data_IF_452921952582
#
_entry.id   IF_452921952582
#
_cell.length_a   1.000
_cell.length_b   1.000
_cell.length_c   1.000
_cell.angle_alpha   90.00
_cell.angle_beta   90.00
_cell.angle_gamma   90.00
#
_symmetry.space_group_name_H-M   'P 1'
#
loop_
_entity.id
_entity.type
_entity.pdbx_description
1 polymer ?
#
# COMPACT_ATOMS: atom_id res chain seq x y z
N UNK A 1 -16.86 -28.34 28.70
CA UNK A 1 -15.97 -29.29 27.30
C UNK A 1 -16.46 -28.49 26.21
N UNK A 2 -16.22 -27.62 25.33
CA UNK A 2 -16.92 -26.79 24.27
C UNK A 2 -16.73 -27.91 23.26
N UNK A 3 -18.40 -27.68 22.87
CA UNK A 3 -18.78 -28.71 22.07
C UNK A 3 -19.06 -27.97 20.61
N UNK A 4 -18.13 -27.37 19.87
CA UNK A 4 -18.60 -25.74 18.99
C UNK A 4 -17.08 -25.15 18.25
N UNK A 5 -15.92 -25.62 19.03
CA UNK A 5 -14.76 -25.63 17.55
C UNK A 5 -15.05 -26.82 16.57
N UNK A 6 -14.82 -26.37 15.47
CA UNK A 6 -14.77 -27.29 14.59
C UNK A 6 -13.05 -28.29 14.63
N UNK A 7 -12.81 -29.77 14.48
CA UNK A 7 -11.53 -29.91 14.09
C UNK A 7 -10.11 -29.17 13.91
N UNK A 8 -10.69 -27.99 12.69
CA UNK A 8 -10.15 -27.27 12.14
C UNK A 8 -10.52 -26.02 11.78
N UNK A 9 -9.78 -25.30 11.92
CA UNK A 9 -9.70 -24.02 11.77
C UNK A 9 -10.32 -23.29 10.24
N UNK A 10 -10.42 -22.37 10.34
CA UNK A 10 -11.08 -21.72 8.53
C UNK A 10 -9.96 -21.75 7.66
N UNK A 11 -9.04 -21.06 8.22
CA UNK A 11 -7.38 -21.11 7.36
C UNK A 11 -7.31 -22.75 7.07
N UNK A 12 -7.36 -24.17 7.31
CA UNK A 12 -7.38 -25.11 7.14
C UNK A 12 -8.27 -25.53 5.69
N UNK A 13 -9.43 -24.98 5.45
CA UNK A 13 -10.41 -24.82 4.52
C UNK A 13 -9.75 -24.53 3.26
N UNK A 14 -9.19 -23.29 3.03
CA UNK A 14 -8.81 -22.41 2.00
C UNK A 14 -7.54 -22.86 1.47
N UNK A 15 -7.63 -23.87 0.62
CA UNK A 15 -6.84 -24.34 -0.54
C UNK A 15 -5.72 -23.22 -1.25
N UNK A 16 -4.81 -23.03 -1.28
CA UNK A 16 -4.06 -22.30 -2.12
C UNK A 16 -2.67 -21.43 -0.97
N UNK A 17 -2.46 -21.11 0.06
CA UNK A 17 -1.68 -20.54 0.75
C UNK A 17 -1.07 -20.98 2.25
N UNK A 18 -0.14 -20.90 2.45
CA UNK A 18 0.23 -20.86 3.65
C UNK A 18 0.02 -20.04 5.22
N UNK A 19 -1.56 -19.67 5.20
CA UNK A 19 -1.58 -18.69 6.05
C UNK A 19 -1.85 -18.92 7.26
N UNK A 20 -1.25 -20.04 7.81
CA UNK A 20 -1.03 -20.11 8.66
C UNK A 20 0.36 -20.18 9.53
N UNK A 21 1.67 -20.48 8.68
CA UNK A 21 2.97 -19.89 8.67
C UNK A 21 3.25 -18.65 8.19
N UNK A 22 2.46 -18.14 7.69
CA UNK A 22 3.20 -16.48 7.17
C UNK A 22 3.87 -15.73 8.12
N UNK A 23 4.98 -15.89 7.96
CA UNK A 23 6.20 -14.49 8.61
C UNK A 23 6.23 -13.50 8.03
N UNK A 24 5.21 -13.25 7.03
CA UNK A 24 5.88 -11.92 5.97
C UNK A 24 4.99 -10.95 6.40
N UNK A 25 5.60 -9.59 5.95
CA UNK A 25 5.40 -8.39 6.72
C UNK A 25 4.00 -7.93 6.51
N UNK A 26 2.70 -7.73 6.70
CA UNK A 26 1.28 -7.16 5.92
C UNK A 26 1.37 -5.93 6.14
N UNK A 27 2.49 -4.85 6.16
CA UNK A 27 2.49 -3.77 5.51
C UNK A 27 2.97 -3.42 4.24
N UNK A 28 3.60 -4.63 3.49
CA UNK A 28 3.92 -4.55 1.86
C UNK A 28 3.06 -4.87 1.38
N UNK A 29 1.58 -4.81 1.46
CA UNK A 29 0.41 -5.84 0.53
C UNK A 29 1.64 -6.58 -0.65
N UNK A 30 1.18 -7.80 0.23
CA UNK A 30 1.21 -8.89 -0.88
C UNK A 30 0.03 -9.55 -1.97
N UNK A 31 0.12 -9.56 -2.88
CA UNK A 31 -1.06 -10.47 -3.68
C UNK A 31 -1.62 -11.49 -3.52
N UNK A 32 -1.19 -12.00 -2.26
CA UNK A 32 -1.23 -13.75 -2.18
C UNK A 32 -1.33 -14.46 -0.61
N UNK A 33 -1.39 -12.85 0.11
CA UNK A 33 -1.46 -13.09 1.41
C UNK A 33 -2.71 -12.28 2.21
N UNK A 34 -3.48 -13.12 2.70
CA UNK A 34 -4.41 -12.18 3.82
C UNK A 34 -3.72 -12.14 5.77
N UNK A 35 -4.07 -11.06 5.88
CA UNK A 35 -3.63 -10.63 7.20
C UNK A 35 -4.43 -11.44 8.15
N UNK A 36 -3.74 -11.73 9.79
CA UNK A 36 -4.85 -12.21 10.50
C UNK A 36 -5.41 -11.54 11.19
N UNK A 37 -6.46 -11.27 11.97
CA UNK A 37 -7.25 -10.61 12.91
C UNK A 37 -7.99 -11.16 14.08
N UNK A 38 -7.54 -11.32 15.10
CA UNK A 38 -7.87 -11.95 16.34
C UNK A 38 -9.26 -10.95 16.99
N UNK A 39 -10.11 -11.97 16.93
CA UNK A 39 -11.77 -10.97 17.81
C UNK A 39 -11.87 -12.11 18.90
N UNK A 40 -11.86 -11.43 19.92
CA UNK A 40 -12.54 -11.96 21.19
C UNK A 40 -14.08 -12.03 21.28
N UNK A 41 -14.66 -12.63 21.23
CA UNK A 41 -16.57 -12.16 21.67
C UNK A 41 -16.09 -12.27 23.11
N UNK A 42 -17.11 -11.39 23.58
CA UNK A 42 -17.75 -11.54 24.99
C UNK A 42 -19.25 -11.14 24.93
N UNK A 43 -19.82 -12.16 25.87
CA UNK A 43 -21.02 -12.25 26.06
C UNK A 43 -21.74 -13.16 26.97
N UNK A 44 -23.20 -12.45 27.58
CA UNK A 44 -23.96 -13.71 27.87
C UNK A 44 -24.50 -14.24 27.10
N UNK A 45 -24.02 -15.84 26.49
CA UNK A 45 -24.39 -16.77 25.39
C UNK A 45 -25.57 -17.40 26.13
N UNK A 46 -26.71 -16.85 26.21
CA UNK A 46 -27.82 -18.12 26.44
C UNK A 46 -28.77 -17.88 25.11
N UNK A 47 -28.11 -18.89 24.09
CA UNK A 47 -29.08 -18.72 23.01
C UNK A 47 -30.00 -19.71 22.69
N UNK A 48 -31.15 -19.84 22.45
CA UNK A 48 -31.94 -21.52 22.54
C UNK A 48 -31.86 -21.73 21.12
N UNK A 49 -32.14 -23.12 20.69
CA UNK A 49 -32.41 -23.69 19.83
C UNK A 49 -33.58 -22.82 18.78
N UNK A 50 -33.05 -22.34 17.28
CA UNK A 50 -34.03 -21.99 16.52
C UNK A 50 -34.20 -20.15 16.54
N UNK A 51 -33.38 -19.50 17.55
CA UNK A 51 -33.29 -18.11 17.91
C UNK A 51 -32.23 -17.85 16.49
N UNK A 52 -32.42 -16.67 16.02
CA UNK A 52 -31.71 -15.92 14.95
C UNK A 52 -31.01 -15.10 15.75
N UNK A 53 -29.41 -14.74 15.65
CA UNK A 53 -28.32 -14.00 16.69
C UNK A 53 -27.69 -13.15 14.78
N UNK A 54 -28.25 -11.89 15.20
CA UNK A 54 -27.09 -11.43 14.34
C UNK A 54 -25.95 -10.60 15.10
N UNK A 55 -25.10 -10.82 14.21
CA UNK A 55 -23.27 -10.85 14.79
C UNK A 55 -23.30 -9.08 14.16
N UNK A 56 -22.45 -8.13 15.25
CA UNK A 56 -22.52 -6.87 14.91
C UNK A 56 -20.78 -6.70 15.18
N UNK A 57 -19.91 -6.75 13.73
CA UNK A 57 -18.38 -6.58 14.60
C UNK A 57 -18.01 -5.31 14.43
N UNK A 58 -17.97 -4.67 15.84
CA UNK A 58 -17.42 -3.02 15.65
C UNK A 58 -15.42 -3.34 16.20
N UNK A 59 -14.83 -2.61 15.25
CA UNK A 59 -13.48 -2.23 15.23
C UNK A 59 -13.59 -0.66 15.82
N UNK A 60 -13.42 -0.78 16.87
CA UNK A 60 -12.55 0.68 17.73
C UNK A 60 -11.11 0.73 17.57
N UNK A 61 -10.61 1.99 17.17
CA UNK A 61 -9.53 2.12 17.65
C UNK A 61 -9.83 3.29 18.51
N UNK A 62 -9.27 3.04 19.75
CA UNK A 62 -9.27 4.14 20.83
C UNK A 62 -7.92 4.80 20.78
N UNK A 63 -8.05 5.99 20.80
CA UNK A 63 -6.58 6.86 20.90
C UNK A 63 -6.59 7.94 20.19
N UNK A 64 -5.58 9.18 20.19
CA UNK A 64 -4.83 10.11 19.58
C UNK A 64 -4.66 9.68 18.04
N UNK A 65 -4.91 10.08 16.99
CA UNK A 65 -4.32 10.27 15.76
C UNK A 65 -2.53 10.79 16.29
N UNK A 66 -2.13 10.05 15.41
CA UNK A 66 -0.79 10.02 15.53
C UNK A 66 0.40 11.32 15.23
N UNK A 67 -0.48 12.11 14.78
CA UNK A 67 -0.27 13.53 14.64
C UNK A 67 -0.66 14.59 15.91
N UNK A 68 -1.70 14.25 16.36
CA UNK A 68 -1.87 14.55 17.76
C UNK A 68 -1.34 13.84 19.06
N UNK A 69 -0.80 12.85 18.96
CA UNK A 69 -0.21 12.10 19.71
C UNK A 69 1.14 12.63 19.89
N UNK A 70 1.57 13.18 18.58
CA UNK A 70 2.91 13.85 18.23
C UNK A 70 2.60 15.65 19.16
N UNK A 71 1.67 16.34 18.20
CA UNK A 71 1.30 17.49 18.63
C UNK A 71 1.32 17.62 20.30
N UNK A 72 1.05 16.74 21.06
CA UNK A 72 0.68 16.66 22.50
C UNK A 72 1.76 16.24 23.57
N UNK A 73 2.45 15.44 23.05
CA UNK A 73 3.88 14.96 23.25
C UNK A 73 5.26 16.04 23.15
N UNK A 74 4.91 17.39 21.90
CA UNK A 74 5.72 18.03 21.93
C UNK A 74 5.65 19.30 23.05
N UNK A 75 4.33 19.59 23.24
CA UNK A 75 3.31 20.62 24.45
C UNK A 75 4.39 19.89 25.72
N UNK A 76 3.89 18.63 25.61
CA UNK A 76 4.52 17.94 26.96
C UNK A 76 5.82 18.22 27.43
N UNK A 77 6.78 18.00 26.18
CA UNK A 77 8.32 17.91 26.94
C UNK A 77 8.76 19.26 26.67
N UNK A 78 7.92 20.28 26.11
CA UNK A 78 8.30 21.64 25.92
C UNK A 78 7.72 22.09 27.42
N UNK A 79 7.09 22.20 28.12
CA UNK A 79 6.40 21.97 29.63
C UNK A 79 5.22 23.50 29.24
N UNK A 80 4.96 22.89 28.08
CA UNK A 80 3.56 24.25 27.52
C UNK A 80 2.51 23.61 28.28
N UNK A 81 2.59 22.66 28.35
CA UNK A 81 1.28 21.74 29.06
C UNK A 81 1.83 20.65 30.58
N UNK A 82 0.87 20.89 30.75
CA UNK A 82 0.99 19.43 32.46
C UNK A 82 0.78 18.37 32.19
N UNK A 83 1.11 17.40 32.80
CA UNK A 83 1.29 16.13 32.87
C UNK A 83 -0.45 15.92 33.16
N UNK A 84 -1.55 16.76 33.43
CA UNK A 84 -3.19 16.54 33.84
C UNK A 84 -3.35 16.87 32.65
N UNK A 85 -3.03 18.12 32.03
CA UNK A 85 -3.91 18.76 30.51
C UNK A 85 -3.38 17.22 29.81
N UNK A 86 -2.15 16.49 29.35
CA UNK A 86 -1.34 15.54 28.18
C UNK A 86 -2.42 14.55 29.12
N UNK A 87 -2.78 13.84 30.20
CA UNK A 87 -3.44 12.67 30.65
C UNK A 87 -5.20 13.01 29.93
N UNK A 88 -5.65 14.15 30.28
CA UNK A 88 -6.63 14.65 29.62
C UNK A 88 -6.98 14.14 28.10
N UNK A 89 -5.99 14.26 27.65
CA UNK A 89 -6.06 14.12 25.95
C UNK A 89 -5.81 13.04 25.76
N UNK A 90 -5.42 12.11 26.32
CA UNK A 90 -5.06 10.11 26.50
C UNK A 90 -7.18 9.76 26.56
N UNK A 91 -7.49 10.56 27.31
CA UNK A 91 -9.13 10.33 27.72
C UNK A 91 -10.35 10.29 26.80
N UNK A 92 -9.70 11.56 25.92
CA UNK A 92 -10.75 11.61 24.86
C UNK A 92 -10.71 10.25 23.37
N UNK A 93 -9.95 9.24 24.06
CA UNK A 93 -9.71 8.16 22.93
C UNK A 93 -11.25 7.06 23.28
N UNK A 94 -11.11 7.60 24.58
CA UNK A 94 -11.88 6.48 25.46
C UNK A 94 -13.68 7.26 25.16
N UNK A 95 -13.59 8.19 25.33
CA UNK A 95 -14.75 8.95 24.95
C UNK A 95 -15.10 8.94 23.55
N UNK A 96 -14.10 9.02 22.48
CA UNK A 96 -14.47 8.47 21.22
C UNK A 96 -14.80 6.99 20.98
N UNK A 97 -14.68 5.54 21.99
CA UNK A 97 -14.82 4.24 21.85
C UNK A 97 -16.86 4.54 22.30
N UNK A 98 -16.70 5.19 23.09
CA UNK A 98 -18.11 5.44 23.85
C UNK A 98 -18.96 5.84 22.39
N UNK A 99 -18.61 6.67 22.18
CA UNK A 99 -19.75 7.20 20.96
C UNK A 99 -19.55 6.55 19.92
N UNK A 100 -18.73 5.84 19.62
CA UNK A 100 -18.66 4.53 18.27
C UNK A 100 -19.77 3.47 18.78
N UNK A 101 -19.89 3.04 19.94
CA UNK A 101 -21.10 2.22 20.57
C UNK A 101 -22.08 3.18 20.65
N UNK A 102 -22.48 4.32 21.04
CA UNK A 102 -24.06 4.90 21.01
C UNK A 102 -24.38 5.26 20.06
N UNK A 103 -23.34 5.64 18.67
CA UNK A 103 -24.36 5.42 17.16
C UNK A 103 -24.44 4.23 16.47
N UNK A 104 -23.29 2.82 17.11
CA UNK A 104 -24.63 1.57 16.54
C UNK A 104 -25.28 1.23 17.49
N UNK A 105 -25.64 1.66 18.73
CA UNK A 105 -26.66 1.03 18.82
C UNK A 105 -28.15 2.03 18.70
N UNK A 106 -27.84 3.43 18.38
CA UNK A 106 -28.60 4.19 17.45
C UNK A 106 -28.97 3.59 16.04
N UNK A 107 -27.88 3.38 15.57
CA UNK A 107 -28.25 2.95 13.76
C UNK A 107 -29.08 1.34 14.01
N UNK A 108 -28.65 0.77 15.13
CA UNK A 108 -29.09 -0.46 15.32
C UNK A 108 -30.92 -0.27 15.89
N UNK A 109 -31.02 0.49 16.65
CA UNK A 109 -32.51 0.83 16.82
C UNK A 109 -33.42 1.46 16.15
N UNK A 110 -33.24 2.25 15.05
CA UNK A 110 -33.10 2.73 14.07
C UNK A 110 -33.34 1.54 12.60
N UNK A 111 -33.55 0.12 13.07
CA UNK A 111 -33.20 -0.48 12.32
C UNK A 111 -32.04 -0.41 10.89
N UNK A 112 -31.30 0.17 11.40
CA UNK A 112 -30.44 0.47 10.05
C UNK A 112 -30.43 1.28 9.05
N UNK A 113 -31.78 1.83 8.96
CA UNK A 113 -32.06 3.01 8.30
C UNK A 113 -31.35 4.79 8.69
N UNK A 114 -29.53 4.11 8.16
CA UNK A 114 -28.39 5.30 8.42
C UNK A 114 -28.44 5.80 6.90
N UNK A 115 -28.03 6.84 6.77
CA UNK A 115 -27.36 7.71 5.65
C UNK A 115 -26.22 6.85 5.37
N UNK A 116 -26.33 6.23 3.46
CA UNK A 116 -25.23 5.60 3.08
C UNK A 116 -24.30 6.15 2.24
N UNK A 117 -22.99 6.16 2.70
CA UNK A 117 -21.83 7.35 1.96
C UNK A 117 -22.07 6.56 0.58
N UNK A 118 -21.68 7.40 -0.42
CA UNK A 118 -21.68 6.71 -1.97
C UNK A 118 -20.05 5.50 -1.85
N UNK A 119 -20.89 4.73 -3.16
CA UNK A 119 -19.85 3.60 -3.44
C UNK A 119 -18.23 4.42 -3.44
N UNK A 120 -16.99 4.22 -3.32
CA UNK A 120 -15.65 4.51 -4.08
C UNK A 120 -15.63 4.18 -5.86
N UNK A 121 -14.98 5.02 -6.64
CA UNK A 121 -15.26 4.41 -7.86
C UNK A 121 -14.44 2.96 -8.42
N UNK A 122 -15.23 2.75 -9.08
CA UNK A 122 -15.09 1.41 -9.77
C UNK A 122 -14.12 0.94 -9.75
N UNK A 123 -13.22 1.40 -10.56
CA UNK A 123 -12.33 1.61 -11.49
C UNK A 123 -11.73 2.86 -10.81
N UNK A 124 -10.03 3.06 -10.89
CA UNK A 124 -8.91 3.94 -10.86
C UNK A 124 -8.02 3.61 -11.27
N UNK A 125 -7.64 4.76 -12.39
CA UNK A 125 -6.26 4.18 -13.41
C UNK A 125 -5.70 5.64 -13.15
N UNK A 126 -4.36 5.20 -13.01
CA UNK A 126 -3.06 6.57 -13.08
C UNK A 126 -1.97 6.00 -14.14
N UNK A 127 -1.96 6.99 -14.43
CA UNK A 127 -1.16 7.23 -15.87
C UNK A 127 0.37 8.61 -15.61
N UNK A 128 1.88 7.58 -15.50
CA UNK A 128 2.45 8.38 -15.80
C UNK A 128 2.72 9.00 -17.22
N UNK A 129 3.17 10.09 -17.06
CA UNK A 129 3.24 10.70 -18.62
C UNK A 129 4.04 12.06 -18.33
N UNK A 130 4.84 12.22 -19.67
CA UNK A 130 6.01 13.66 -19.81
C UNK A 130 5.19 14.87 -19.52
N UNK A 131 5.54 15.37 -17.82
CA UNK A 131 5.28 16.53 -17.22
C UNK A 131 4.11 16.50 -16.71
N UNK A 132 3.04 15.64 -17.10
CA UNK A 132 2.22 15.12 -16.01
C UNK A 132 1.47 14.02 -15.24
N UNK A 133 1.07 13.59 -14.62
CA UNK A 133 0.10 12.46 -14.55
C UNK A 133 -1.38 12.70 -14.29
N UNK A 134 -1.44 11.10 -15.32
CA UNK A 134 -3.31 11.85 -16.06
C UNK A 134 -3.95 10.89 -15.09
N UNK A 135 -5.21 11.21 -14.56
CA UNK A 135 -6.16 9.99 -13.32
C UNK A 135 -7.10 9.84 -14.37
N UNK A 136 -7.99 8.41 -14.57
CA UNK A 136 -9.05 8.20 -15.13
C UNK A 136 -9.96 7.14 -13.89
N UNK A 137 -11.41 7.38 -13.96
CA UNK A 137 -12.12 6.36 -13.16
C UNK A 137 -13.22 6.22 -13.56
N UNK A 138 -14.44 5.47 -13.21
CA UNK A 138 -15.34 4.99 -13.30
C UNK A 138 -16.23 5.00 -12.35
N UNK A 139 -17.65 4.88 -12.63
CA UNK A 139 -18.47 4.70 -10.99
C UNK A 139 -19.36 3.87 -11.47
N UNK A 140 -19.83 2.90 -10.45
CA UNK A 140 -21.14 2.12 -10.44
C UNK A 140 -22.29 2.54 -10.93
N UNK A 141 -23.20 2.08 -11.68
CA UNK A 141 -24.25 2.34 -12.41
C UNK A 141 -25.45 2.63 -11.23
N UNK A 142 -25.24 1.92 -10.21
CA UNK A 142 -25.72 2.09 -8.92
C UNK A 142 -25.26 2.50 -7.60
N UNK A 143 -26.55 3.11 -6.49
CA UNK A 143 -25.82 2.87 -5.57
C UNK A 143 -26.37 4.71 -4.76
N UNK A 144 -25.60 5.55 -3.92
CA UNK A 144 -25.84 6.21 -3.36
C UNK A 144 -25.37 7.59 -4.26
N UNK A 145 -26.03 8.33 -3.82
CA UNK A 145 -26.15 10.01 -4.56
C UNK A 145 -24.38 10.40 -4.49
N UNK A 146 -23.71 10.37 -6.00
CA UNK A 146 -22.09 11.11 -5.76
C UNK A 146 -22.57 12.55 -6.16
N UNK A 147 -21.89 13.51 -5.12
CA UNK A 147 -21.54 14.89 -5.18
C UNK A 147 -20.58 15.66 -5.87
N UNK A 148 -19.53 14.82 -5.85
CA UNK A 148 -18.14 14.85 -6.60
C UNK A 148 -16.72 13.54 -5.86
N UNK A 149 -15.98 14.37 -6.01
CA UNK A 149 -14.39 13.53 -6.06
C UNK A 149 -13.87 14.11 -5.39
N UNK A 150 -12.86 13.30 -4.43
CA UNK A 150 -11.55 14.41 -3.72
C UNK A 150 -10.28 13.38 -4.03
N UNK A 151 -9.07 13.97 -4.56
CA UNK A 151 -7.88 13.71 -5.23
C UNK A 151 -7.33 14.17 -4.49
N UNK A 152 -6.36 12.95 -3.85
CA UNK A 152 -5.47 13.09 -2.90
C UNK A 152 -4.33 12.57 -3.31
N UNK A 153 -2.54 12.91 -3.12
CA UNK A 153 -1.68 12.00 -3.28
C UNK A 153 -0.91 12.08 -1.93
N UNK A 154 -0.33 11.09 -1.84
CA UNK A 154 0.76 10.76 -1.06
C UNK A 154 2.23 11.79 -0.75
N UNK A 155 2.47 13.01 0.34
CA UNK A 155 3.74 13.59 0.33
C UNK A 155 4.92 12.70 0.65
N UNK A 156 5.89 13.04 0.19
CA UNK A 156 7.44 12.28 0.58
C UNK A 156 7.79 13.17 2.43
N UNK A 157 6.83 14.06 2.75
CA UNK A 157 7.01 14.76 3.97
C UNK A 157 7.10 13.47 5.29
N UNK A 158 7.81 13.17 5.77
CA UNK A 158 7.87 12.29 6.92
C UNK A 158 7.10 13.16 8.03
N UNK A 159 6.11 12.28 9.34
CA UNK A 159 5.72 12.90 9.73
C UNK A 159 6.58 13.36 10.94
N UNK A 160 6.97 14.67 11.15
CA UNK A 160 8.18 15.28 11.79
C UNK A 160 8.49 14.75 13.27
N UNK A 161 9.40 14.15 13.00
CA UNK A 161 10.59 13.78 13.78
C UNK A 161 10.10 11.95 14.22
N UNK A 162 9.97 11.29 12.71
CA UNK A 162 10.47 9.59 12.56
C UNK A 162 11.02 9.57 10.91
N UNK A 163 12.20 9.09 10.63
CA UNK A 163 12.56 8.32 9.89
C UNK A 163 11.39 6.99 9.30
N UNK A 164 10.94 7.21 8.76
CA UNK A 164 10.38 5.89 8.53
C UNK A 164 10.25 5.73 7.15
N UNK A 165 10.87 4.84 6.14
CA UNK A 165 11.06 4.88 4.89
C UNK A 165 9.96 4.31 4.25
N UNK A 166 8.94 3.83 4.86
CA UNK A 166 8.28 2.69 4.03
C UNK A 166 6.26 3.49 4.70
N UNK A 167 6.20 3.70 5.85
CA UNK A 167 4.75 2.72 6.68
C UNK A 167 3.74 4.08 6.78
N UNK A 168 4.30 5.51 6.17
CA UNK A 168 3.47 6.40 7.17
C UNK A 168 3.66 7.60 6.45
N UNK A 169 2.59 7.49 5.18
CA UNK A 169 2.63 8.66 3.93
C UNK A 169 1.52 9.53 4.36
N UNK A 170 1.54 10.85 4.98
CA UNK A 170 0.95 11.56 4.97
C UNK A 170 0.41 12.46 3.44
N UNK A 171 -1.12 11.99 3.67
CA UNK A 171 -1.39 12.55 2.11
C UNK A 171 -2.07 14.34 2.18
N UNK A 172 -2.29 14.95 0.61
CA UNK A 172 -2.82 16.17 0.44
C UNK A 172 -3.74 16.13 0.05
N UNK A 173 -4.97 16.77 0.09
CA UNK A 173 -5.71 16.86 -1.11
C UNK A 173 -5.54 17.63 -1.95
N UNK A 174 -5.27 17.34 -3.36
CA UNK A 174 -5.05 18.03 -4.35
C UNK A 174 -5.77 18.23 -5.87
N UNK A 175 -7.12 17.87 -5.47
CA UNK A 175 -8.27 18.06 -6.28
C UNK A 175 -9.47 18.41 -5.71
N UNK A 176 -10.30 18.89 -5.86
CA UNK A 176 -11.99 18.29 -5.87
C UNK A 176 -12.65 18.91 -7.06
N UNK A 177 -13.43 18.01 -7.36
CA UNK A 177 -14.33 17.59 -8.47
C UNK A 177 -15.65 17.19 -8.82
N UNK A 178 -16.24 18.25 -9.83
CA UNK A 178 -17.93 17.70 -9.60
C UNK A 178 -18.32 15.84 -9.52
N UNK A 179 -19.32 15.39 -9.36
CA UNK A 179 -20.04 14.69 -9.67
C UNK A 179 -20.02 13.86 -11.54
N UNK A 180 -19.81 14.60 -12.45
CA UNK A 180 -19.93 14.30 -13.58
C UNK A 180 -18.16 14.37 -13.95
N UNK A 181 -17.63 14.76 -13.28
CA UNK A 181 -15.78 14.23 -13.89
C UNK A 181 -15.38 13.30 -13.61
N UNK A 182 -14.86 12.53 -14.79
CA UNK A 182 -14.13 10.93 -14.66
C UNK A 182 -12.40 10.72 -14.96
N UNK A 183 -11.81 12.54 -15.06
CA UNK A 183 -10.47 12.43 -15.45
C UNK A 183 -10.20 13.42 -14.64
N UNK A 184 -9.05 13.53 -14.06
CA UNK A 184 -7.72 14.53 -13.76
C UNK A 184 -6.78 14.47 -13.74
N UNK A 185 -5.45 15.92 -13.80
CA UNK A 185 -4.29 16.00 -14.68
C UNK A 185 -3.46 16.61 -13.37
N UNK A 186 -2.94 15.86 -12.96
CA UNK A 186 -1.79 16.16 -11.91
C UNK A 186 -0.43 16.59 -12.60
N UNK A 187 -0.33 17.89 -12.39
CA UNK A 187 0.72 19.09 -12.96
C UNK A 187 1.46 19.62 -12.03
N UNK A 188 1.30 19.26 -10.52
CA UNK A 188 1.76 20.00 -9.43
C UNK A 188 2.96 18.65 -9.14
N UNK A 189 3.07 17.55 -9.08
CA UNK A 189 3.72 17.10 -8.69
C UNK A 189 4.91 16.98 -9.15
N UNK A 190 6.14 16.70 -8.11
CA UNK A 190 7.57 16.79 -8.59
C UNK A 190 8.38 15.47 -8.82
N UNK A 191 8.97 16.48 -10.21
CA UNK A 191 9.62 15.29 -11.03
C UNK A 191 10.40 14.44 -10.63
N UNK A 192 10.15 12.93 -11.29
CA UNK A 192 10.54 11.67 -10.87
C UNK A 192 10.62 11.10 -9.58
N UNK A 193 9.82 11.64 -8.68
CA UNK A 193 9.50 11.48 -7.83
C UNK A 193 8.07 10.58 -7.20
N UNK A 194 8.65 9.22 -6.63
CA UNK A 194 7.26 8.01 -6.88
C UNK A 194 6.25 8.63 -5.92
N UNK A 195 4.91 8.56 -6.22
CA UNK A 195 3.64 8.73 -5.53
C UNK A 195 2.81 8.24 -6.06
N UNK A 196 1.66 7.91 -4.43
CA UNK A 196 1.00 7.34 -4.31
C UNK A 196 -0.48 8.50 -4.56
N UNK A 197 -1.35 7.64 -5.67
CA UNK A 197 -2.41 8.67 -5.87
C UNK A 197 -3.75 7.70 -5.09
N UNK A 198 -5.10 8.72 -4.48
CA UNK A 198 -6.42 7.65 -3.97
C UNK A 198 -7.40 9.14 -4.78
N UNK A 199 -8.51 8.38 -4.70
CA UNK A 199 -9.62 9.00 -4.90
C UNK A 199 -10.74 8.69 -4.45
N UNK A 200 -11.86 9.76 -3.43
CA UNK A 200 -12.75 9.41 -2.95
C UNK A 200 -14.05 10.19 -3.39
N UNK A 201 -14.72 8.93 -3.64
CA UNK A 201 -16.49 9.56 -3.87
C UNK A 201 -17.13 10.36 -3.02
N UNK A 202 -17.46 11.76 -2.78
CA UNK A 202 -18.49 12.83 -2.01
C UNK A 202 -19.62 12.40 -2.22
N UNK A 203 -20.22 12.37 -1.83
CA UNK A 203 -21.95 12.21 -1.41
C UNK A 203 -22.49 13.14 -0.69
N UNK A 204 -23.51 13.06 0.22
CA UNK A 204 -24.69 14.22 0.72
C UNK A 204 -23.94 14.47 2.21
N UNK A 205 -23.95 15.92 2.20
CA UNK A 205 -24.06 16.46 3.58
C UNK A 205 -25.10 15.82 4.58
N UNK A 206 -24.28 15.54 5.35
CA UNK A 206 -25.54 15.13 6.70
C UNK A 206 -25.52 15.82 7.85
N UNK A 207 -26.75 16.88 8.30
CA UNK A 207 -26.51 17.96 9.00
C UNK A 207 -25.94 16.99 11.10
N UNK A 208 -25.78 18.08 11.70
CA UNK A 208 -25.39 17.74 12.80
C UNK A 208 -26.82 17.12 13.70
N UNK A 209 -26.41 16.09 14.40
CA UNK A 209 -27.35 15.49 15.66
C UNK A 209 -26.59 16.11 16.41
N UNK A 210 -27.36 16.94 16.98
CA UNK A 210 -27.11 17.56 18.53
C UNK A 210 -27.19 16.80 19.70
N UNK A 211 -28.01 15.62 19.67
CA UNK A 211 -28.43 15.04 20.73
C UNK A 211 -27.53 13.90 20.92
N UNK A 212 -26.82 13.42 19.52
CA UNK A 212 -26.06 12.51 19.04
C UNK A 212 -24.68 12.84 19.21
N UNK A 213 -24.58 14.41 19.92
CA UNK A 213 -22.76 14.75 19.58
C UNK A 213 -22.48 14.77 18.38
N UNK A 214 -23.47 14.44 16.57
CA UNK A 214 -22.31 14.25 15.70
C UNK A 214 -22.25 15.50 15.17
N UNK A 215 -21.42 15.79 14.89
CA UNK A 215 -21.18 17.28 13.81
C UNK A 215 -21.78 16.94 12.44
N UNK A 216 -22.01 18.22 11.72
CA UNK A 216 -22.26 18.18 10.17
C UNK A 216 -21.18 17.18 9.70
N UNK A 217 -21.21 16.80 8.78
CA UNK A 217 -20.34 16.00 8.39
C UNK A 217 -20.60 15.92 6.95
N UNK A 218 -19.85 15.34 5.76
CA UNK A 218 -20.26 15.22 4.56
C UNK A 218 -19.87 13.11 4.34
N UNK A 219 -20.52 12.46 3.69
CA UNK A 219 -20.52 11.35 3.52
C UNK A 219 -19.68 10.61 2.62
N UNK A 220 -18.52 10.06 2.49
CA UNK A 220 -17.01 9.75 2.08
C UNK A 220 -17.10 8.28 1.65
N UNK A 221 -16.89 7.65 0.11
CA UNK A 221 -15.88 6.68 0.18
C UNK A 221 -15.10 6.45 0.99
N UNK A 222 -14.37 5.08 1.77
CA UNK A 222 -13.21 5.26 2.49
C UNK A 222 -12.20 5.08 1.22
N UNK A 223 -11.45 5.51 1.52
CA UNK A 223 -9.88 5.75 0.81
C UNK A 223 -9.13 4.75 0.33
N UNK A 224 -8.93 4.20 1.29
CA UNK A 224 -7.96 2.96 1.31
C UNK A 224 -8.07 1.73 0.20
N UNK A 225 -9.52 2.21 -0.03
CA UNK A 225 -10.53 0.88 -1.15
C UNK A 225 -9.45 1.53 -2.53
N UNK A 226 -9.31 2.69 -2.77
CA UNK A 226 -9.19 3.57 -3.99
C UNK A 226 -8.10 4.08 -4.26
N UNK A 227 -6.71 3.75 -3.42
CA UNK A 227 -5.11 3.32 -3.29
C UNK A 227 -4.68 3.00 -4.64
N UNK A 228 -4.11 3.99 -5.11
CA UNK A 228 -2.95 3.28 -6.48
C UNK A 228 -2.18 1.85 -5.84
N UNK A 229 -1.69 1.12 -6.23
CA UNK A 229 -1.40 -0.52 -5.84
C UNK A 229 0.41 -0.01 -6.64
N UNK A 230 0.72 0.37 -7.23
CA UNK A 230 1.81 0.73 -8.25
C UNK A 230 1.90 2.48 -8.04
N UNK A 231 3.11 3.42 -7.68
CA UNK A 231 3.89 4.47 -8.25
C UNK A 231 3.80 5.02 -8.79
N UNK A 232 3.25 6.18 -9.04
CA UNK A 232 2.94 7.06 -10.77
C UNK A 232 4.42 8.35 -10.36
N UNK A 233 5.04 8.69 -11.29
CA UNK A 233 5.71 9.17 -11.68
C UNK A 233 5.39 10.70 -12.93
N UNK A 234 5.82 11.93 -12.09
CA UNK A 234 5.88 12.90 -13.24
C UNK A 234 7.11 13.05 -13.85
N UNK A 235 7.11 12.22 -15.37
CA UNK A 235 8.45 12.58 -16.49
C UNK A 235 8.74 13.87 -16.58
N UNK A 236 10.33 14.16 -16.70
CA UNK A 236 10.49 15.07 -17.77
C UNK A 236 10.14 15.33 -18.56
N UNK A 237 9.79 16.65 -19.34
CA UNK A 237 9.79 16.76 -20.52
C UNK A 237 10.80 16.74 -21.43
N UNK A 238 12.02 16.02 -22.02
CA UNK A 238 13.16 15.88 -22.98
C UNK A 238 13.05 16.67 -24.24
N UNK A 239 12.70 17.58 -24.50
CA UNK A 239 12.65 18.19 -26.13
C UNK A 239 14.76 17.73 -26.45
N UNK A 240 14.29 16.63 -27.35
CA UNK A 240 15.55 15.85 -28.35
C UNK A 240 16.06 14.76 -27.41
N UNK A 241 15.15 13.65 -27.81
CA UNK A 241 16.18 12.61 -28.16
C UNK A 241 14.56 10.95 -28.10
N UNK A 242 14.98 10.34 -29.59
CA UNK A 242 13.70 9.44 -29.79
C UNK A 242 13.90 8.06 -28.91
N UNK A 243 12.71 7.99 -28.29
CA UNK A 243 12.27 6.86 -28.14
C UNK A 243 13.33 5.81 -27.68
N UNK A 244 13.78 5.81 -26.78
CA UNK A 244 14.43 5.05 -25.63
C UNK A 244 14.97 5.27 -24.18
N UNK A 245 14.56 6.43 -23.76
CA UNK A 245 14.91 6.30 -22.20
C UNK A 245 14.44 5.18 -21.65
N UNK A 246 15.47 4.48 -21.08
CA UNK A 246 15.70 3.24 -20.43
C UNK A 246 14.58 3.31 -19.33
N UNK A 247 12.96 3.03 -19.08
CA UNK A 247 12.56 3.17 -18.07
C UNK A 247 12.62 2.55 -16.53
N UNK A 248 12.88 1.68 -16.77
CA UNK A 248 12.79 -0.08 -15.83
C UNK A 248 14.06 -0.49 -15.75
N UNK A 249 13.89 -0.95 -14.57
CA UNK A 249 15.54 -1.69 -14.13
C UNK A 249 15.00 -2.90 -15.03
N UNK A 250 15.88 -3.71 -15.70
CA UNK A 250 15.88 -5.15 -16.32
C UNK A 250 17.05 -5.64 -16.61
N UNK A 251 16.65 -7.16 -16.21
CA UNK A 251 18.07 -8.01 -16.23
C UNK A 251 17.59 -8.96 -17.06
N UNK A 252 18.45 -8.85 -18.82
CA UNK A 252 17.56 -10.01 -20.04
C UNK A 252 18.70 -11.77 -19.28
N UNK A 253 17.67 -12.26 -19.85
CA UNK A 253 18.20 -13.94 -20.23
C UNK A 253 19.04 -13.38 -20.47
N UNK A 254 20.39 -14.49 -20.23
CA UNK A 254 21.35 -14.27 -20.92
C UNK A 254 21.51 -14.79 -22.72
N UNK A 255 22.38 -14.58 -23.23
CA UNK A 255 22.44 -15.26 -24.78
C UNK A 255 23.57 -15.46 -24.92
N UNK A 256 24.30 -16.74 -25.41
CA UNK A 256 23.50 -18.04 -26.06
C UNK A 256 22.94 -18.55 -24.45
N UNK A 257 22.04 -19.16 -24.15
CA UNK A 257 21.50 -20.11 -23.15
C UNK A 257 20.80 -21.20 -23.66
N UNK A 258 21.29 -22.60 -23.22
CA UNK A 258 22.93 -22.98 -22.85
C UNK A 258 23.80 -22.45 -23.58
N UNK A 259 25.04 -22.38 -22.81
CA UNK A 259 26.45 -21.71 -23.39
C UNK A 259 27.26 -22.19 -23.08
N UNK A 260 28.58 -22.27 -23.87
CA UNK A 260 29.54 -22.85 -23.37
C UNK A 260 31.31 -22.30 -24.43
N UNK A 261 32.34 -21.54 -23.25
CA UNK A 261 32.17 -21.30 -21.81
C UNK A 261 31.19 -20.10 -21.57
N UNK A 262 31.34 -19.57 -22.90
CA UNK A 262 30.54 -17.50 -22.99
C UNK A 262 29.46 -17.62 -23.25
N UNK A 263 28.72 -16.64 -22.01
CA UNK A 263 27.71 -16.01 -23.08
C UNK A 263 27.63 -14.34 -22.13
N UNK A 264 26.61 -13.64 -22.91
CA UNK A 264 26.11 -11.90 -22.66
C UNK A 264 25.51 -11.80 -21.67
N UNK A 265 25.27 -11.12 -20.78
CA UNK A 265 24.49 -11.00 -19.79
C UNK A 265 24.15 -9.86 -20.44
N UNK A 266 22.97 -9.14 -20.42
CA UNK A 266 22.41 -7.36 -20.69
C UNK A 266 21.19 -7.34 -19.72
N UNK A 267 21.51 -5.97 -18.96
CA UNK A 267 20.58 -5.96 -18.34
C UNK A 267 20.66 -3.89 -18.62
N UNK A 268 19.40 -3.35 -17.56
CA UNK A 268 19.20 -1.65 -17.82
C UNK A 268 19.16 -1.17 -16.40
N UNK A 269 19.40 -0.19 -16.01
CA UNK A 269 19.42 0.51 -15.09
C UNK A 269 18.68 1.96 -14.91
N UNK A 270 17.94 2.52 -14.81
CA UNK A 270 16.77 3.73 -14.97
C UNK A 270 17.63 4.96 -14.33
N UNK A 271 18.29 4.68 -13.24
CA UNK A 271 18.90 5.62 -12.68
C UNK A 271 20.71 5.24 -12.41
N UNK A 272 20.85 6.26 -12.37
CA UNK A 272 22.48 6.10 -11.27
C UNK A 272 22.83 5.78 -10.18
N UNK A 273 23.79 4.61 -10.08
CA UNK A 273 23.92 4.26 -8.38
C UNK A 273 24.92 3.03 -8.80
N UNK A 274 24.99 2.26 -7.60
CA UNK A 274 26.27 1.31 -7.25
C UNK A 274 25.13 -0.02 -7.94
N UNK A 275 25.68 -0.39 -8.86
CA UNK A 275 25.12 -1.89 -9.42
C UNK A 275 26.40 -3.21 -8.76
N UNK A 276 25.60 -4.39 -9.09
CA UNK A 276 26.18 -5.42 -8.29
C UNK A 276 25.60 -6.76 -9.04
N UNK A 277 26.37 -7.10 -10.29
CA UNK A 277 26.02 -8.96 -10.89
C UNK A 277 26.84 -9.52 -10.22
N UNK A 278 26.14 -10.63 -9.93
CA UNK A 278 27.18 -11.77 -9.29
C UNK A 278 26.36 -13.25 -9.96
N UNK A 279 27.05 -14.10 -9.77
CA UNK A 279 27.08 -15.48 -10.17
C UNK A 279 26.68 -16.33 -9.21
N UNK A 280 26.07 -17.36 -9.05
CA UNK A 280 25.94 -18.28 -7.61
C UNK A 280 26.00 -20.04 -8.15
N UNK A 281 25.59 -20.73 -7.59
CA UNK A 281 25.69 -22.14 -7.51
C UNK A 281 24.65 -22.44 -7.19
N UNK A 282 23.74 -23.54 -7.30
CA UNK A 282 22.82 -24.21 -7.04
C UNK A 282 22.92 -24.16 -5.51
N UNK A 283 23.88 -24.06 -4.52
CA UNK A 283 23.77 -23.92 -2.99
C UNK A 283 23.87 -22.75 -2.88
N UNK A 284 23.66 -21.55 -3.81
CA UNK A 284 23.52 -20.21 -3.46
C UNK A 284 25.39 -19.91 -3.17
N UNK A 285 26.51 -20.51 -3.51
CA UNK A 285 27.55 -19.86 -3.04
C UNK A 285 28.14 -19.01 -4.44
N UNK A 286 28.56 -18.21 -4.10
CA UNK A 286 29.13 -16.52 -5.23
C UNK A 286 30.08 -17.75 -6.39
N UNK A 287 29.73 -18.03 -7.45
CA UNK A 287 30.91 -18.50 -8.38
C UNK A 287 31.72 -17.34 -8.99
N UNK A 288 31.13 -16.12 -8.93
CA UNK A 288 32.08 -14.96 -9.81
C UNK A 288 31.07 -13.83 -9.63
N UNK A 289 31.75 -12.17 -9.59
CA UNK A 289 31.15 -11.36 -9.26
C UNK A 289 32.05 -10.54 -10.86
N UNK A 290 30.71 -9.81 -11.70
CA UNK A 290 30.82 -10.00 -12.81
C UNK A 290 30.74 -8.08 -12.91
N UNK A 291 30.31 -7.18 -12.12
CA UNK A 291 29.59 -5.79 -12.19
C UNK A 291 29.72 -5.61 -10.35
N UNK A 292 30.28 -4.60 -9.72
CA UNK A 292 30.79 -3.86 -8.71
C UNK A 292 30.90 -2.84 -8.47
N UNK A 293 30.34 -1.75 -9.64
CA UNK A 293 30.73 -0.21 -9.27
C UNK A 293 29.80 0.66 -9.25
N UNK A 294 29.81 1.69 -9.24
CA UNK A 294 28.92 2.69 -9.52
C UNK A 294 28.61 2.84 -11.17
N UNK A 295 27.20 3.12 -11.99
CA UNK A 295 26.80 3.39 -13.39
C UNK A 295 25.94 4.21 -13.23
N UNK A 296 26.13 4.88 -14.38
CA UNK A 296 25.00 5.98 -14.58
C UNK A 296 23.66 5.04 -15.57
N UNK A 297 22.74 5.96 -15.51
CA UNK A 297 21.43 5.57 -16.20
C UNK A 297 21.92 4.94 -17.40
N UNK A 298 21.33 3.93 -18.18
CA UNK A 298 22.06 3.00 -19.11
C UNK A 298 21.51 1.31 -19.20
N UNK A 299 22.18 1.24 -20.28
CA UNK A 299 22.04 -0.20 -20.64
C UNK A 299 23.24 -0.54 -20.88
N UNK A 300 23.57 -1.87 -20.03
CA UNK A 300 24.94 -2.19 -19.85
C UNK A 300 24.77 -4.42 -20.70
N UNK A 301 26.15 -4.26 -20.93
CA UNK A 301 26.26 -5.55 -21.82
C UNK A 301 27.58 -6.18 -21.30
N UNK A 302 27.52 -7.50 -20.07
CA UNK A 302 28.57 -7.78 -19.44
C UNK A 302 28.61 -9.36 -20.52
N UNK A 303 29.86 -9.70 -20.63
CA UNK A 303 30.63 -10.96 -21.06
C UNK A 303 30.78 -11.59 -19.94
N UNK A 304 30.39 -13.10 -19.55
CA UNK A 304 30.41 -13.89 -18.38
C UNK A 304 31.26 -15.20 -19.38
N UNK A 305 32.94 -15.46 -19.10
CA UNK A 305 33.67 -16.34 -19.19
C UNK A 305 33.67 -17.22 -18.25
N UNK A 306 33.07 -18.43 -18.45
CA UNK A 306 32.53 -19.84 -17.03
C UNK A 306 33.41 -21.01 -17.40
N UNK A 307 34.39 -20.62 -18.06
CA UNK A 307 35.90 -21.67 -18.57
C UNK A 307 36.41 -22.48 -17.33
N UNK A 308 36.70 -21.88 -16.05
CA UNK A 308 37.19 -21.85 -14.67
C UNK A 308 35.56 -22.70 -13.56
N UNK A 309 34.62 -22.96 -14.58
CA UNK A 309 33.24 -23.78 -13.63
C UNK A 309 32.84 -25.07 -14.50
N UNK A 310 32.52 -26.03 -13.65
CA UNK A 310 31.77 -27.20 -13.81
C UNK A 310 30.46 -27.05 -14.75
N UNK A 311 30.10 -27.71 -16.14
CA UNK A 311 28.95 -28.01 -16.25
C UNK A 311 27.75 -27.77 -15.02
N UNK A 312 26.70 -27.50 -15.45
CA UNK A 312 25.45 -27.29 -14.41
C UNK A 312 24.66 -25.84 -14.80
N UNK A 313 23.62 -26.05 -13.60
CA UNK A 313 22.85 -25.09 -13.51
C UNK A 313 23.08 -23.96 -12.51
N UNK A 314 23.37 -22.68 -12.87
CA UNK A 314 23.81 -21.54 -12.55
C UNK A 314 22.62 -20.25 -12.02
N UNK A 315 22.75 -19.99 -11.09
CA UNK A 315 21.74 -18.15 -11.34
C UNK A 315 22.62 -17.08 -10.80
N UNK A 316 22.36 -15.79 -11.47
CA UNK A 316 23.04 -14.72 -11.77
C UNK A 316 22.26 -13.51 -11.13
N UNK A 317 22.58 -12.66 -10.32
CA UNK A 317 21.78 -11.21 -9.91
C UNK A 317 21.56 -10.16 -9.81
N UNK A 318 21.86 -9.68 -10.56
CA UNK A 318 21.48 -8.37 -10.47
C UNK A 318 21.00 -7.14 -9.22
N UNK A 319 21.70 -6.63 -8.42
CA UNK A 319 21.01 -5.54 -7.57
C UNK A 319 21.54 -4.30 -7.93
N UNK A 320 20.50 -3.09 -7.44
CA UNK A 320 21.09 -1.95 -7.78
C UNK A 320 19.45 -0.97 -6.94
N UNK A 321 20.35 -0.30 -5.67
CA UNK A 321 19.38 0.12 -4.68
C UNK A 321 18.14 -0.93 -3.77
N UNK A 322 17.11 -0.51 -4.48
CA UNK A 322 16.12 -1.32 -3.64
C UNK A 322 15.84 -3.18 -4.66
N UNK A 323 16.25 -2.30 -6.02
CA UNK A 323 16.01 -3.49 -7.03
C UNK A 323 16.74 -4.79 -7.23
N UNK A 324 15.88 -6.18 -7.17
CA UNK A 324 17.00 -6.84 -7.43
C UNK A 324 16.33 -7.87 -8.08
N UNK A 325 16.93 -8.65 -9.36
CA UNK A 325 15.99 -9.86 -10.24
C UNK A 325 17.28 -10.55 -10.22
N UNK A 326 16.83 -11.88 -10.35
CA UNK A 326 17.48 -13.27 -10.81
C UNK A 326 17.39 -14.07 -11.78
N UNK A 327 18.41 -14.63 -12.64
CA UNK A 327 18.04 -15.63 -13.89
C UNK A 327 18.65 -16.54 -13.68
N UNK A 328 18.30 -17.76 -14.71
CA UNK A 328 19.17 -19.16 -14.54
C UNK A 328 19.95 -18.62 -16.17
N UNK A 329 21.20 -19.49 -15.84
CA UNK A 329 22.19 -19.93 -16.73
C UNK A 329 22.28 -21.35 -16.42
N UNK A 330 21.99 -21.96 -17.96
CA UNK A 330 22.98 -22.99 -18.24
C UNK A 330 24.17 -23.17 -18.82
N UNK A 331 25.38 -23.61 -18.11
CA UNK A 331 26.17 -23.85 -18.74
C UNK A 331 26.59 -25.59 -19.54
N UNK A 332 27.20 -25.77 -20.56
CA UNK A 332 27.51 -26.83 -21.25
C UNK A 332 28.81 -26.98 -20.89
N UNK A 333 29.58 -28.15 -21.25
CA UNK A 333 31.19 -28.06 -21.35
C UNK A 333 31.02 -29.52 -22.22
#
# INVERSE_FOLDING_TARGET
>A
MIKGHPTESHANFITGGDFAGSQENPGTGSVDNAGYVYVNGYGPYTIGYGDSVKIILVEGASGLSRDESIRIGKLYKSGNISVLEKNNWVLTGADSLRQTFERITDAFDNNWNIPQAPYPPETFSVNSNQGKVDLEWTTFSEGPTIQGFEIYRNTQEQVDGYVSDVWFSKYELIAELGAEIREYTDTTQSLNIPVHYYIVSVGDEVPANVNLNIPAHTLKSNRSYTQTYLPAHRLVVSVDEPENVLREFQLNQNYPNPFNPVTTITYTIPQTGFVQLKVYDLLGREAANLVSEEQTAGSYKVEFDASSLSSGIYFYRLQSGSFMDFKKLTLLR
#
